data_IF_933699664868
#
_entry.id   IF_933699664868
#
_cell.length_a   1.000
_cell.length_b   1.000
_cell.length_c   1.000
_cell.angle_alpha   90.00
_cell.angle_beta   90.00
_cell.angle_gamma   90.00
#
_symmetry.space_group_name_H-M   'P 1'
#
loop_
_entity.id
_entity.type
_entity.pdbx_description
1 polymer ?
#
# COMPACT_ATOMS: atom_id res chain seq x y z
N UNK A 1 -4.56 -61.85 20.39
CA UNK A 1 -2.93 -61.53 20.49
C UNK A 1 -2.76 -60.17 20.62
N UNK A 2 -3.67 -60.21 21.70
CA UNK A 2 -2.54 -59.31 22.73
C UNK A 2 -2.42 -57.82 22.76
N UNK A 3 -3.20 -57.00 23.59
CA UNK A 3 -2.44 -55.83 24.25
C UNK A 3 -1.38 -55.50 24.48
N UNK A 4 -0.72 -54.12 24.66
CA UNK A 4 -0.58 -53.75 26.30
C UNK A 4 -0.74 -52.45 26.62
N UNK A 5 -1.38 -52.23 27.63
CA UNK A 5 -0.96 -50.62 27.96
C UNK A 5 0.00 -50.99 29.24
N UNK A 6 0.73 -49.33 29.03
CA UNK A 6 0.79 -48.75 30.21
C UNK A 6 0.31 -47.07 30.65
N UNK A 7 0.62 -46.40 31.32
CA UNK A 7 0.11 -46.21 32.78
C UNK A 7 0.34 -44.63 33.36
N UNK A 8 -0.35 -44.48 34.27
CA UNK A 8 -0.36 -43.37 34.83
C UNK A 8 0.59 -43.55 35.65
N UNK A 9 1.38 -42.13 36.32
CA UNK A 9 1.63 -41.88 37.58
C UNK A 9 0.81 -40.31 38.27
N UNK A 10 1.06 -40.11 39.26
CA UNK A 10 0.22 -39.27 40.07
C UNK A 10 1.17 -38.89 41.14
N UNK A 11 0.50 -37.23 41.69
CA UNK A 11 0.88 -36.11 42.49
C UNK A 11 2.45 -35.74 42.56
N UNK A 12 2.90 -34.34 42.79
CA UNK A 12 2.35 -34.09 44.12
C UNK A 12 2.67 -32.65 44.27
N UNK A 13 2.17 -32.18 45.57
CA UNK A 13 2.18 -30.53 45.86
C UNK A 13 3.17 -30.14 46.04
N UNK A 14 2.95 -28.68 46.47
CA UNK A 14 3.45 -27.07 46.67
C UNK A 14 4.29 -27.43 48.33
N UNK A 15 5.20 -26.37 48.44
CA UNK A 15 4.89 -25.30 49.54
C UNK A 15 5.58 -24.05 48.37
N UNK A 16 5.32 -23.18 49.30
CA UNK A 16 5.68 -21.48 49.69
C UNK A 16 6.77 -21.55 50.96
N UNK A 17 7.23 -20.09 50.73
CA UNK A 17 7.68 -19.74 51.82
C UNK A 17 7.38 -18.29 51.54
N UNK A 18 7.17 -18.23 53.29
CA UNK A 18 6.85 -16.96 53.45
C UNK A 18 7.66 -15.77 53.45
N UNK A 19 7.25 -14.18 53.79
CA UNK A 19 8.36 -13.27 54.42
C UNK A 19 9.21 -13.53 55.84
N UNK A 20 10.11 -12.12 55.90
CA UNK A 20 9.70 -11.82 57.28
C UNK A 20 10.60 -10.34 57.15
N UNK A 21 9.68 -9.02 57.31
CA UNK A 21 10.06 -7.74 58.92
C UNK A 21 11.58 -7.31 58.22
N UNK A 22 11.63 -5.65 57.74
CA UNK A 22 11.58 -4.25 58.32
C UNK A 22 13.56 -4.29 57.90
N UNK A 23 13.85 -3.61 57.73
CA UNK A 23 15.28 -2.53 58.31
C UNK A 23 15.31 -1.51 57.25
N UNK A 24 16.32 -0.55 57.42
CA UNK A 24 15.53 0.74 57.01
C UNK A 24 15.78 1.80 55.45
N UNK A 25 15.58 2.28 55.47
CA UNK A 25 15.84 3.84 54.41
C UNK A 25 17.33 4.07 53.97
N UNK A 26 17.75 3.58 53.04
CA UNK A 26 18.84 4.44 52.50
C UNK A 26 19.12 4.86 51.26
N UNK A 27 19.07 6.39 50.71
CA UNK A 27 18.96 7.38 49.58
C UNK A 27 19.09 6.62 48.24
N UNK A 28 17.82 6.74 47.36
CA UNK A 28 18.56 6.25 45.69
C UNK A 28 19.13 7.84 45.63
N UNK A 29 20.46 7.56 44.47
CA UNK A 29 21.09 8.55 44.01
C UNK A 29 20.30 8.65 42.64
N UNK A 30 20.37 9.71 42.27
CA UNK A 30 18.95 10.71 41.56
C UNK A 30 20.13 10.03 40.18
N UNK A 31 19.98 9.16 39.37
CA UNK A 31 20.28 8.82 37.88
C UNK A 31 19.49 10.30 36.97
N UNK A 32 20.27 11.49 36.84
CA UNK A 32 19.78 12.15 35.78
C UNK A 32 19.22 11.60 34.57
N UNK A 33 17.80 11.24 34.33
CA UNK A 33 18.07 10.93 33.06
C UNK A 33 17.59 12.09 32.36
N UNK A 34 18.95 12.49 31.11
CA UNK A 34 18.97 12.69 30.31
C UNK A 34 17.53 12.22 29.32
N UNK A 35 16.51 13.06 28.93
CA UNK A 35 15.77 13.45 28.43
C UNK A 35 16.14 13.56 26.68
N UNK A 36 16.91 11.80 25.94
CA UNK A 36 17.55 12.01 24.76
C UNK A 36 16.09 12.64 24.05
N UNK A 37 15.92 13.53 23.54
CA UNK A 37 15.26 14.35 22.60
C UNK A 37 14.50 12.89 21.68
N UNK A 38 13.96 12.38 21.87
CA UNK A 38 13.54 11.15 21.20
C UNK A 38 13.23 11.88 19.84
N UNK A 39 14.37 11.28 18.40
CA UNK A 39 13.83 11.38 17.17
C UNK A 39 12.38 10.81 17.38
N UNK A 40 12.12 11.95 16.84
CA UNK A 40 10.07 12.04 16.40
C UNK A 40 10.75 10.41 15.52
N UNK A 41 10.23 9.29 15.63
CA UNK A 41 10.20 8.38 14.60
C UNK A 41 8.92 9.03 13.53
N UNK A 42 9.64 9.33 12.35
CA UNK A 42 8.95 10.23 11.51
C UNK A 42 7.28 8.95 11.22
N UNK A 43 6.66 9.28 11.88
CA UNK A 43 5.39 8.46 10.98
C UNK A 43 5.31 8.81 9.73
N UNK A 44 5.45 7.75 8.47
CA UNK A 44 5.42 8.55 7.28
C UNK A 44 3.91 9.07 7.07
N UNK A 45 4.27 9.77 5.73
CA UNK A 45 2.79 10.59 5.25
C UNK A 45 1.34 9.95 5.35
N UNK A 46 0.90 10.77 5.77
CA UNK A 46 -0.83 10.36 5.72
C UNK A 46 -1.59 9.79 5.01
N UNK A 47 -2.41 9.53 4.32
CA UNK A 47 -3.29 9.49 3.28
C UNK A 47 -3.59 10.70 2.60
N UNK A 48 -4.01 11.77 3.44
CA UNK A 48 -4.31 13.12 3.10
C UNK A 48 -2.84 13.92 2.16
N UNK A 49 -1.71 13.88 2.98
CA UNK A 49 -0.48 14.37 2.76
C UNK A 49 -0.36 13.89 1.22
N UNK A 50 -0.58 12.73 1.56
CA UNK A 50 -0.08 11.75 -0.23
C UNK A 50 -1.35 12.75 -1.23
N UNK A 51 -2.59 12.83 -0.85
CA UNK A 51 -3.59 13.07 -1.74
C UNK A 51 -2.87 14.82 -2.15
N UNK A 52 -2.90 15.44 -1.02
CA UNK A 52 -2.67 16.74 -1.56
C UNK A 52 -1.04 17.16 -1.89
N UNK A 53 -0.16 16.00 -1.60
CA UNK A 53 1.01 15.98 -2.74
C UNK A 53 0.80 15.84 -3.87
N UNK A 54 0.03 15.03 -4.40
CA UNK A 54 -0.29 14.38 -5.67
C UNK A 54 -0.93 16.09 -6.41
N UNK A 55 -1.99 16.40 -5.84
CA UNK A 55 -2.78 17.32 -6.17
C UNK A 55 -1.87 18.73 -6.79
N UNK A 56 -1.00 19.27 -5.93
CA UNK A 56 -0.21 19.99 -6.26
C UNK A 56 0.71 20.18 -7.41
N UNK A 57 1.59 18.59 -7.01
CA UNK A 57 2.57 18.17 -8.42
C UNK A 57 1.37 17.81 -9.52
N UNK A 58 0.22 17.51 -9.70
CA UNK A 58 -0.29 17.61 -10.79
C UNK A 58 -1.09 19.14 -11.13
N UNK A 59 -0.86 20.37 -10.53
CA UNK A 59 -0.92 21.61 -11.08
C UNK A 59 0.19 22.49 -11.33
N UNK A 60 1.19 22.19 -11.04
CA UNK A 60 2.67 21.89 -11.93
C UNK A 60 2.54 21.96 -13.20
N UNK A 61 2.37 22.85 -13.73
CA UNK A 61 2.53 22.68 -15.54
C UNK A 61 3.90 22.16 -16.00
N UNK A 62 5.15 22.91 -15.64
CA UNK A 62 6.85 22.63 -15.56
C UNK A 62 6.94 21.79 -15.21
N UNK A 63 6.31 20.63 -14.28
CA UNK A 63 6.86 19.29 -13.62
C UNK A 63 6.15 18.79 -14.99
N UNK A 64 4.66 18.83 -15.29
CA UNK A 64 3.47 18.26 -16.13
C UNK A 64 4.54 18.24 -18.00
N UNK A 65 4.94 19.66 -18.34
CA UNK A 65 5.86 19.67 -19.60
C UNK A 65 7.27 18.96 -19.56
N UNK A 66 7.53 19.22 -18.71
CA UNK A 66 8.99 18.03 -18.59
C UNK A 66 9.08 16.71 -18.84
N UNK A 67 7.71 15.99 -18.44
CA UNK A 67 7.31 14.63 -18.62
C UNK A 67 7.83 14.17 -20.54
N UNK A 68 8.51 13.56 -20.84
CA UNK A 68 8.75 13.35 -22.22
C UNK A 68 7.51 12.01 -22.77
N UNK A 69 6.36 12.74 -23.10
CA UNK A 69 5.51 12.02 -23.68
C UNK A 69 5.95 10.33 -25.17
N UNK A 70 5.89 9.73 -24.99
CA UNK A 70 5.92 7.90 -25.51
C UNK A 70 4.35 8.30 -26.47
N UNK A 71 4.34 7.79 -27.73
CA UNK A 71 3.27 7.66 -28.14
C UNK A 71 3.06 6.07 -28.43
N UNK A 72 3.77 5.21 -28.13
CA UNK A 72 3.57 3.94 -27.97
C UNK A 72 3.57 3.21 -26.48
N UNK A 73 4.53 3.84 -25.62
CA UNK A 73 4.96 3.46 -24.38
C UNK A 73 4.59 4.06 -23.21
N UNK A 74 4.00 3.93 -22.30
CA UNK A 74 3.87 4.65 -21.39
C UNK A 74 5.45 5.04 -20.49
N UNK A 75 5.28 6.41 -20.37
CA UNK A 75 6.50 7.32 -19.36
C UNK A 75 6.43 7.84 -18.29
N UNK A 76 7.34 7.22 -17.64
CA UNK A 76 7.10 7.68 -16.28
C UNK A 76 8.68 8.86 -15.48
N UNK A 77 8.57 9.01 -14.66
CA UNK A 77 9.25 10.04 -13.83
C UNK A 77 9.87 9.92 -12.42
N UNK A 78 10.31 9.69 -11.69
CA UNK A 78 10.19 9.47 -10.22
C UNK A 78 10.05 10.95 -9.54
N UNK A 79 9.53 11.46 -8.72
CA UNK A 79 9.36 12.55 -8.04
C UNK A 79 9.70 12.46 -6.36
N UNK A 80 10.15 13.45 -5.64
CA UNK A 80 10.49 13.87 -4.17
C UNK A 80 9.04 13.70 -3.59
N UNK A 81 8.78 12.50 -2.80
CA UNK A 81 7.20 12.35 -2.42
C UNK A 81 7.58 12.59 -0.56
N UNK A 82 6.63 13.42 0.11
CA UNK A 82 7.11 12.99 1.56
C UNK A 82 7.03 11.99 2.36
N UNK A 83 7.60 12.68 3.06
CA UNK A 83 7.96 11.38 4.08
C UNK A 83 8.40 10.36 4.14
N UNK A 84 9.28 10.12 2.85
CA UNK A 84 9.60 8.68 2.14
C UNK A 84 8.74 7.94 1.67
N UNK A 85 7.50 8.71 1.12
CA UNK A 85 6.24 8.19 -0.03
C UNK A 85 7.25 7.83 -1.34
N UNK A 86 6.82 6.93 -1.98
CA UNK A 86 7.29 6.51 -3.49
C UNK A 86 6.49 7.54 -4.56
N UNK A 87 6.65 8.31 -5.12
CA UNK A 87 6.13 9.21 -6.04
C UNK A 87 6.32 9.03 -7.71
N UNK A 88 5.46 9.26 -8.17
CA UNK A 88 5.72 9.10 -10.37
C UNK A 88 4.66 10.01 -10.77
N UNK A 89 5.48 10.35 -11.73
CA UNK A 89 4.52 11.66 -13.21
C UNK A 89 4.53 10.56 -13.96
N UNK A 90 3.53 10.06 -14.16
CA UNK A 90 3.41 8.94 -15.40
C UNK A 90 2.48 9.81 -16.76
N UNK A 91 3.17 9.46 -17.79
CA UNK A 91 2.50 8.93 -19.31
C UNK A 91 1.33 8.47 -20.14
N UNK A 92 0.51 8.44 -20.06
CA UNK A 92 -0.55 7.71 -20.87
C UNK A 92 -0.54 7.39 -22.36
N UNK A 93 -0.12 6.50 -23.11
CA UNK A 93 -0.71 6.80 -24.36
C UNK A 93 -1.95 6.45 -24.71
N UNK A 94 -2.73 6.99 -25.50
CA UNK A 94 -4.34 6.40 -25.80
C UNK A 94 -4.46 4.97 -25.93
N UNK A 95 -5.69 4.74 -25.47
CA UNK A 95 -6.24 3.17 -25.68
C UNK A 95 -5.03 2.27 -24.07
N UNK A 96 -3.96 2.97 -23.65
CA UNK A 96 -3.42 2.45 -22.51
C UNK A 96 -3.61 2.04 -21.21
N UNK A 97 -3.00 1.09 -20.67
CA UNK A 97 -3.85 1.06 -19.00
C UNK A 97 -2.98 -0.02 -17.91
N UNK A 98 -2.74 0.03 -17.04
CA UNK A 98 -2.40 -0.82 -15.92
C UNK A 98 -2.49 -2.26 -16.11
N UNK A 99 -4.04 -2.64 -16.38
CA UNK A 99 -4.68 -3.95 -15.98
C UNK A 99 -5.02 -4.08 -14.72
N UNK A 100 -5.28 -5.05 -14.52
CA UNK A 100 -5.56 -5.37 -12.64
C UNK A 100 -4.66 -5.11 -11.95
N UNK A 101 -4.53 -4.80 -10.85
CA UNK A 101 -3.52 -4.77 -9.51
C UNK A 101 -3.69 -4.05 -8.44
N UNK A 102 -2.93 -4.47 -7.07
CA UNK A 102 -2.74 -3.72 -6.44
C UNK A 102 -1.42 -3.13 -5.85
N UNK A 103 -1.68 -3.06 -4.07
CA UNK A 103 -0.21 -2.12 -3.42
C UNK A 103 -0.33 -2.74 -2.62
N UNK A 104 -0.37 -3.88 -1.92
CA UNK A 104 -0.12 -4.76 -1.36
C UNK A 104 -0.69 -3.76 0.15
N UNK A 105 0.59 -3.60 0.81
CA UNK A 105 0.29 -3.03 2.10
C UNK A 105 0.50 -1.24 2.20
N UNK A 106 0.73 -0.82 1.16
CA UNK A 106 0.70 0.58 0.94
C UNK A 106 -0.81 1.07 0.53
N UNK A 107 -0.66 2.25 1.51
CA UNK A 107 -1.27 3.35 1.07
C UNK A 107 -1.28 4.03 0.35
N UNK A 108 -2.43 5.18 -0.80
CA UNK A 108 -1.43 5.89 -1.61
C UNK A 108 -3.06 6.94 -2.16
N UNK A 109 -2.29 7.58 -3.18
CA UNK A 109 -3.12 8.82 -4.24
C UNK A 109 -2.78 8.85 -5.35
N UNK A 110 -3.23 9.46 -6.58
CA UNK A 110 -3.27 9.98 -7.67
C UNK A 110 -4.00 10.75 -8.00
N UNK A 111 -3.94 11.66 -9.01
CA UNK A 111 -4.26 12.80 -9.41
C UNK A 111 -4.49 12.74 -11.26
N UNK A 112 -5.01 12.74 -11.72
CA UNK A 112 -5.22 13.35 -13.07
C UNK A 112 -4.71 14.67 -12.87
N UNK A 113 -3.69 15.16 -14.03
CA UNK A 113 -2.98 16.31 -14.47
C UNK A 113 -3.01 16.67 -15.68
N UNK A 114 -3.44 16.02 -16.36
CA UNK A 114 -3.68 15.98 -17.85
C UNK A 114 -4.32 14.98 -18.54
N UNK A 115 -5.70 15.28 -19.83
CA UNK A 115 -6.40 14.22 -20.05
C UNK A 115 -7.63 13.78 -19.05
N UNK A 116 -7.80 12.34 -19.29
CA UNK A 116 -8.88 11.98 -18.58
C UNK A 116 -8.53 10.45 -18.46
N UNK A 117 -8.66 10.07 -16.97
CA UNK A 117 -8.53 8.59 -16.80
C UNK A 117 -9.69 7.73 -16.29
N UNK A 118 -9.77 6.04 -17.08
CA UNK A 118 -11.11 6.00 -16.40
C UNK A 118 -10.15 4.65 -14.76
N UNK A 119 -10.67 4.67 -13.78
CA UNK A 119 -10.35 3.58 -12.96
C UNK A 119 -11.56 2.78 -12.50
N UNK A 120 -11.30 2.02 -12.81
CA UNK A 120 -11.87 0.44 -12.51
C UNK A 120 -11.60 -0.34 -10.69
N UNK A 121 -12.40 0.04 -9.89
CA UNK A 121 -11.71 -1.11 -8.58
C UNK A 121 -12.54 -1.54 -8.18
N UNK A 122 -11.88 -2.21 -6.89
CA UNK A 122 -13.17 -3.30 -5.97
C UNK A 122 -13.33 -2.98 -4.92
N UNK A 123 -14.15 -3.32 -4.32
CA UNK A 123 -15.04 -2.40 -3.12
C UNK A 123 -14.96 -3.69 -2.01
N UNK A 124 -13.90 -4.23 -2.34
CA UNK A 124 -13.54 -5.32 -1.18
C UNK A 124 -12.65 -6.03 -0.84
N UNK A 125 -11.95 -6.22 0.23
CA UNK A 125 -10.92 -6.78 0.82
C UNK A 125 -10.30 -7.74 0.45
N UNK A 126 -9.64 -8.29 -0.22
CA UNK A 126 -9.24 -9.22 -0.51
C UNK A 126 -8.01 -10.44 0.55
N UNK A 127 -8.32 -11.27 0.57
CA UNK A 127 -7.25 -12.20 1.41
C UNK A 127 -5.66 -11.99 1.02
N UNK A 128 -4.83 -12.07 1.42
CA UNK A 128 -3.20 -11.07 1.36
C UNK A 128 -2.67 -12.26 0.64
N UNK A 129 -2.63 -13.67 0.96
CA UNK A 129 -2.02 -14.99 -0.03
C UNK A 129 -2.75 -15.98 0.40
N UNK A 130 -1.97 -17.09 0.06
CA UNK A 130 -2.83 -18.59 -0.01
C UNK A 130 -3.81 -18.58 -1.15
N UNK A 131 -4.04 -17.91 -1.88
CA UNK A 131 -4.96 -18.36 -3.24
C UNK A 131 -4.39 -18.15 -4.13
N UNK A 132 -4.82 -18.47 -5.47
CA UNK A 132 -4.34 -17.96 -7.16
C UNK A 132 -5.95 -17.67 -7.57
N UNK A 133 -6.97 -18.04 -7.73
CA UNK A 133 -8.19 -17.98 -8.16
C UNK A 133 -9.28 -17.81 -6.55
N UNK A 134 -9.86 -16.19 -7.41
CA UNK A 134 -11.05 -16.22 -5.81
C UNK A 134 -12.52 -15.74 -7.16
N UNK A 135 -13.37 -16.16 -6.45
CA UNK A 135 -14.59 -15.90 -7.21
C UNK A 135 -15.17 -14.94 -6.26
N UNK A 136 -15.57 -14.11 -7.11
CA UNK A 136 -16.32 -12.19 -6.25
C UNK A 136 -17.81 -12.21 -6.08
N UNK A 137 -18.24 -11.93 -4.95
CA UNK A 137 -19.44 -11.58 -5.25
C UNK A 137 -19.98 -10.62 -5.70
N UNK A 138 -20.96 -10.16 -6.47
CA UNK A 138 -21.90 -9.31 -7.24
C UNK A 138 -21.64 -8.07 -6.69
N UNK A 139 -21.82 -6.99 -7.15
CA UNK A 139 -21.82 -5.51 -6.83
C UNK A 139 -20.42 -4.83 -5.79
N UNK A 140 -19.63 -5.27 -6.20
CA UNK A 140 -17.89 -5.26 -5.80
C UNK A 140 -17.52 -4.35 -6.32
N UNK A 141 -18.08 -3.80 -8.09
CA UNK A 141 -17.10 -3.34 -8.49
C UNK A 141 -17.71 -1.64 -8.35
N UNK A 142 -16.32 -0.70 -8.87
CA UNK A 142 -16.74 0.64 -8.81
C UNK A 142 -15.90 0.92 -9.79
N UNK A 143 -16.48 1.89 -10.92
CA UNK A 143 -15.98 2.88 -11.78
C UNK A 143 -16.57 4.15 -11.75
N UNK A 144 -15.09 4.88 -11.87
CA UNK A 144 -14.29 6.28 -12.26
C UNK A 144 -14.04 6.92 -13.23
N UNK A 145 -14.49 8.02 -13.68
CA UNK A 145 -13.66 8.84 -14.46
C UNK A 145 -13.58 10.06 -13.51
N UNK A 146 -12.31 10.31 -14.15
CA UNK A 146 -11.17 11.07 -13.61
C UNK A 146 -10.41 12.02 -14.26
N UNK A 147 -11.38 13.41 -14.59
CA UNK A 147 -10.65 13.93 -15.57
C UNK A 147 -8.85 15.37 -14.85
N UNK A 148 -8.86 16.39 -15.78
CA UNK A 148 -7.29 17.00 -15.07
C UNK A 148 -8.53 17.35 -13.48
N UNK A 149 -7.52 17.49 -12.69
CA UNK A 149 -7.37 18.01 -11.24
C UNK A 149 -8.12 17.28 -10.54
N UNK A 150 -8.66 15.72 -10.79
CA UNK A 150 -9.23 15.31 -10.24
C UNK A 150 -8.32 14.18 -9.92
N UNK A 151 -8.46 13.72 -8.93
CA UNK A 151 -7.98 12.66 -7.91
C UNK A 151 -8.52 12.07 -6.76
N UNK A 152 -7.95 11.25 -6.01
CA UNK A 152 -8.07 9.71 -4.88
C UNK A 152 -7.32 9.31 -3.88
N UNK A 153 -7.75 9.01 -3.24
CA UNK A 153 -7.19 8.15 -2.09
C UNK A 153 -7.51 7.08 -2.23
N UNK A 154 -6.73 5.75 -1.37
CA UNK A 154 -7.31 4.61 -1.29
C UNK A 154 -6.12 3.79 -0.03
N UNK A 155 -6.74 2.85 0.35
CA UNK A 155 -5.81 2.34 0.84
C UNK A 155 -5.19 1.40 0.62
N UNK A 156 -4.72 0.55 1.92
CA UNK A 156 -4.03 -0.79 1.63
C UNK A 156 -4.84 -2.02 1.31
N UNK A 157 -4.05 -2.95 0.45
CA UNK A 157 -4.74 -3.89 -0.85
C UNK A 157 -6.23 -3.55 -1.93
N UNK A 158 -5.80 -2.12 -1.91
CA UNK A 158 -6.78 -1.52 -3.11
C UNK A 158 -6.54 -2.11 -4.35
N UNK A 159 -7.61 -2.81 -4.86
CA UNK A 159 -7.37 -3.45 -6.32
C UNK A 159 -8.01 -2.78 -7.19
N UNK A 160 -7.41 -2.42 -8.62
CA UNK A 160 -7.57 -1.30 -9.30
C UNK A 160 -7.22 -1.99 -10.72
N UNK A 161 -8.05 -1.37 -11.65
CA UNK A 161 -6.80 -1.08 -13.04
C UNK A 161 -7.37 0.38 -13.44
N UNK A 162 -5.83 1.13 -13.98
CA UNK A 162 -6.76 2.80 -14.35
C UNK A 162 -5.90 2.71 -16.12
N UNK A 163 -6.85 3.39 -16.94
CA UNK A 163 -7.11 3.00 -18.41
C UNK A 163 -6.96 4.98 -18.65
N UNK A 164 -6.12 4.96 -19.80
CA UNK A 164 -6.56 5.97 -20.91
C UNK A 164 -7.46 5.73 -21.94
N UNK A 165 -8.58 5.64 -21.93
CA UNK A 165 -9.74 5.06 -22.88
C UNK A 165 -9.61 6.20 -24.08
N UNK A 166 -9.12 7.32 -24.17
CA UNK A 166 -9.02 8.08 -25.09
C UNK A 166 -8.10 7.54 -26.73
N UNK A 167 -8.82 7.73 -27.66
CA UNK A 167 -7.93 7.21 -28.83
C UNK A 167 -7.01 7.61 -29.88
N UNK A 168 -7.12 8.93 -29.03
CA UNK A 168 -6.22 10.04 -29.92
C UNK A 168 -5.10 11.08 -28.39
N UNK A 169 -5.81 11.40 -27.58
CA UNK A 169 -5.20 11.83 -26.30
C UNK A 169 -4.56 11.40 -25.45
N UNK A 170 -2.91 11.99 -24.79
CA UNK A 170 -2.31 11.19 -23.93
C UNK A 170 -3.10 11.83 -22.62
N UNK A 171 -2.65 11.19 -21.54
CA UNK A 171 -3.61 11.41 -19.99
C UNK A 171 -2.00 11.46 -19.45
N UNK A 172 -1.95 12.30 -18.26
CA UNK A 172 -0.87 12.60 -17.54
C UNK A 172 -1.49 12.52 -15.92
N UNK A 173 -0.89 11.74 -15.27
CA UNK A 173 -1.34 11.36 -13.62
C UNK A 173 0.10 11.67 -12.87
N UNK A 174 -0.09 11.64 -11.38
CA UNK A 174 0.53 11.89 -10.78
C UNK A 174 0.25 10.92 -9.70
N UNK A 175 1.00 10.23 -8.98
CA UNK A 175 0.96 8.62 -7.72
C UNK A 175 2.21 9.14 -7.01
N UNK A 176 0.98 8.61 -5.61
CA UNK A 176 1.78 8.60 -4.38
C UNK A 176 1.63 7.02 -3.28
N UNK A 177 2.74 6.63 -3.01
CA UNK A 177 2.77 5.68 -2.17
C UNK A 177 3.26 5.39 -0.83
N UNK A 178 2.78 5.27 0.07
CA UNK A 178 3.82 4.97 0.88
C UNK A 178 3.20 4.09 2.13
N UNK A 179 3.77 2.86 2.89
CA UNK A 179 5.30 2.91 2.38
C UNK A 179 5.77 2.75 0.73
N UNK A 180 7.03 3.22 0.76
CA UNK A 180 7.18 2.61 -0.91
C UNK A 180 6.84 1.25 -1.24
N UNK A 181 6.35 1.00 -2.17
CA UNK A 181 5.70 -0.46 -2.98
C UNK A 181 6.53 -1.69 -2.30
N UNK A 182 6.16 -2.08 -2.07
CA UNK A 182 6.84 -3.33 -1.10
C UNK A 182 6.96 -4.55 -2.82
N UNK A 183 5.52 -4.84 -3.36
CA UNK A 183 5.65 -5.31 -4.21
C UNK A 183 4.30 -5.05 -5.02
N UNK A 184 4.11 -5.46 -6.01
CA UNK A 184 2.77 -4.91 -7.36
C UNK A 184 2.09 -6.86 -7.33
N UNK A 185 0.80 -6.94 -7.03
CA UNK A 185 0.43 -8.32 -7.66
C UNK A 185 -0.48 -7.62 -8.70
N UNK A 186 -0.05 -8.78 -9.91
CA UNK A 186 -0.91 -8.06 -11.35
C UNK A 186 -1.86 -9.34 -11.66
N UNK A 187 -3.23 -8.96 -11.68
CA UNK A 187 -4.40 -10.09 -11.83
C UNK A 187 -5.14 -10.00 -13.57
N UNK A 188 -5.41 -10.78 -13.51
CA UNK A 188 -6.45 -11.12 -14.95
C UNK A 188 -8.08 -10.91 -14.21
N UNK A 189 -9.03 -10.48 -15.01
CA UNK A 189 -10.44 -10.90 -14.65
C UNK A 189 -11.69 -11.64 -15.74
N UNK A 190 -12.06 -12.51 -15.55
CA UNK A 190 -13.00 -12.91 -16.38
C UNK A 190 -14.26 -13.08 -15.37
N UNK A 191 -15.28 -12.05 -16.05
CA UNK A 191 -16.76 -12.10 -14.93
C UNK A 191 -16.26 -12.03 -13.67
N UNK A 192 -16.77 -12.87 -12.61
CA UNK A 192 -16.79 -12.76 -11.15
C UNK A 192 -15.31 -13.30 -10.85
N UNK A 193 -14.99 -14.04 -11.83
CA UNK A 193 -13.12 -14.60 -11.40
C UNK A 193 -12.03 -13.51 -11.25
N UNK A 194 -11.87 -13.28 -10.75
CA UNK A 194 -10.09 -12.87 -10.44
C UNK A 194 -9.18 -13.93 -10.15
N UNK A 195 -8.11 -13.78 -11.02
CA UNK A 195 -6.57 -14.86 -10.98
C UNK A 195 -5.33 -13.92 -10.82
N UNK A 196 -4.59 -14.42 -9.67
CA UNK A 196 -3.32 -13.63 -9.14
C UNK A 196 -2.20 -14.62 -10.70
N UNK A 197 -1.91 -13.26 -11.80
CA UNK A 197 -1.19 -14.12 -12.57
C UNK A 197 0.68 -13.89 -12.17
N UNK A 198 0.76 -12.69 -11.67
CA UNK A 198 1.95 -12.55 -11.29
C UNK A 198 2.06 -11.17 -10.04
N UNK A 199 3.47 -11.68 -9.19
CA UNK A 199 3.90 -10.64 -7.99
C UNK A 199 4.97 -10.54 -8.34
N UNK A 200 5.43 -9.07 -8.37
CA UNK A 200 6.62 -7.89 -8.84
C UNK A 200 6.78 -7.52 -7.76
N UNK A 201 7.81 -7.12 -7.49
CA UNK A 201 8.87 -6.72 -6.65
C UNK A 201 9.94 -5.62 -7.46
N UNK A 202 10.32 -4.42 -6.28
CA UNK A 202 10.97 -3.44 -6.77
C UNK A 202 12.40 -3.75 -7.22
N UNK A 203 12.81 -4.75 -7.07
CA UNK A 203 13.64 -5.37 -8.65
C UNK A 203 13.79 -5.62 -9.89
N UNK A 204 12.21 -5.74 -10.07
CA UNK A 204 12.01 -6.27 -11.14
C UNK A 204 11.47 -4.89 -11.93
N UNK A 205 11.54 -4.10 -11.87
CA UNK A 205 10.86 -2.37 -12.07
C UNK A 205 12.20 -1.42 -12.56
N UNK A 206 13.66 -2.53 -13.02
CA UNK A 206 14.74 -1.60 -12.47
C UNK A 206 14.74 -1.70 -14.44
#
# INVERSE_FOLDING_TARGET
MSSPSPAVPTAASVPSPASPATGPVASAPAVSARVGSARSVSSGPTVAELLDFVRRAAEDTALIASLPLDPEGRTWVRLDGPGGSEAWLIGWPPGTGTGWHDHADSVGAFTTAAGALKEHSLAVRLPTDGWKTLELNEGVDRSRELAAGQGRAFGQNHVHEVLNESDSVHAVSVHAYYPPLPRIRRFSRTGAVLRLEQTERPEDWQ
#
